data_IF_089540681835
#
_entry.id   IF_089540681835
#
_cell.length_a   1.000
_cell.length_b   1.000
_cell.length_c   1.000
_cell.angle_alpha   90.00
_cell.angle_beta   90.00
_cell.angle_gamma   90.00
#
_symmetry.space_group_name_H-M   'P 1'
#
loop_
_entity.id
_entity.type
_entity.pdbx_description
1 polymer ?
#
# COMPACT_ATOMS: atom_id res chain seq x y z
N UNK A 1 -1.27 -0.83 -5.94
CA UNK A 1 -1.08 -0.78 -6.90
C UNK A 1 -1.72 -1.79 -7.50
N UNK A 2 -0.99 -3.20 -7.29
CA UNK A 2 -2.00 -4.68 -7.26
C UNK A 2 -3.08 -4.16 -7.57
N UNK A 3 -3.60 -3.79 -5.96
CA UNK A 3 -5.19 -3.68 -5.95
C UNK A 3 -5.92 -2.84 -6.88
N UNK A 4 -5.13 -2.17 -7.36
CA UNK A 4 -5.52 -0.68 -8.13
C UNK A 4 -6.16 -1.83 -8.97
N UNK A 5 -5.26 -2.38 -10.04
CA UNK A 5 -5.37 -3.66 -11.52
C UNK A 5 -6.39 -4.26 -11.00
N UNK A 6 -6.00 -5.07 -10.02
CA UNK A 6 -7.49 -6.04 -10.18
C UNK A 6 -8.46 -5.58 -10.13
N UNK A 7 -8.69 -4.21 -8.89
CA UNK A 7 -10.24 -3.55 -8.84
C UNK A 7 -10.51 -2.88 -10.25
N UNK A 8 -10.03 -2.86 -11.13
CA UNK A 8 -10.38 -2.51 -12.62
C UNK A 8 -10.02 -3.17 -13.38
N UNK A 9 -9.91 -4.43 -13.43
CA UNK A 9 -9.89 -5.74 -14.19
C UNK A 9 -8.33 -5.25 -15.11
N UNK A 10 -7.55 -4.75 -15.01
CA UNK A 10 -6.74 -4.49 -15.70
C UNK A 10 -5.51 -5.71 -15.61
N UNK A 11 -5.17 -6.06 -16.67
CA UNK A 11 -4.35 -7.40 -16.91
C UNK A 11 -2.73 -6.46 -16.94
N UNK A 12 -1.83 -7.18 -16.19
CA UNK A 12 0.05 -6.53 -15.96
C UNK A 12 0.78 -7.62 -16.22
N UNK A 13 1.87 -7.58 -16.60
CA UNK A 13 3.18 -8.43 -16.90
C UNK A 13 3.77 -7.82 -15.65
N UNK A 14 4.15 -8.95 -14.71
CA UNK A 14 4.76 -8.82 -13.23
C UNK A 14 6.10 -9.21 -13.40
N UNK A 15 7.26 -7.98 -13.23
CA UNK A 15 8.48 -8.33 -13.30
C UNK A 15 9.29 -7.96 -11.68
N UNK A 16 9.59 -9.54 -11.02
CA UNK A 16 9.89 -9.12 -9.84
C UNK A 16 11.37 -8.54 -9.24
N UNK A 17 11.20 -7.52 -8.71
CA UNK A 17 12.35 -7.02 -8.03
C UNK A 17 12.60 -6.89 -5.93
N UNK A 18 13.80 -8.57 -6.20
CA UNK A 18 14.21 -8.63 -4.77
C UNK A 18 14.81 -8.11 -3.72
N UNK A 19 14.31 -7.26 -2.93
CA UNK A 19 14.46 -5.95 -1.91
C UNK A 19 15.76 -6.12 -1.09
N UNK A 20 16.15 -8.26 -0.69
CA UNK A 20 17.05 -8.29 -0.46
C UNK A 20 18.07 -9.32 -0.86
N UNK A 21 17.82 -10.02 -1.83
CA UNK A 21 18.71 -10.92 -2.16
C UNK A 21 19.38 -10.41 -2.87
N UNK A 22 20.75 -11.16 -3.25
CA UNK A 22 21.95 -9.75 -4.09
C UNK A 22 22.36 -8.53 -3.49
N UNK A 23 21.78 -8.37 -2.64
CA UNK A 23 21.97 -7.04 -1.92
C UNK A 23 20.71 -5.46 -2.68
N UNK A 24 19.83 -6.26 -2.59
CA UNK A 24 19.10 -5.61 -3.43
C UNK A 24 18.55 -5.08 -4.61
N UNK A 25 17.98 -5.80 -5.72
CA UNK A 25 17.97 -5.39 -7.14
C UNK A 25 17.09 -4.39 -7.60
N UNK A 26 17.00 -3.80 -6.44
CA UNK A 26 16.51 -2.62 -6.90
C UNK A 26 17.57 -1.06 -6.54
N UNK A 27 18.58 -1.82 -6.68
CA UNK A 27 20.15 -1.04 -6.53
C UNK A 27 20.99 -0.97 -7.91
N UNK A 28 20.29 -2.34 -8.54
CA UNK A 28 20.85 -2.12 -9.51
C UNK A 28 21.08 -1.00 -10.38
N UNK A 29 22.30 -0.85 -11.60
CA UNK A 29 22.03 0.46 -12.72
C UNK A 29 21.13 0.12 -13.63
N UNK A 30 20.25 -1.11 -13.84
CA UNK A 30 19.27 -1.12 -14.79
C UNK A 30 18.13 -1.01 -14.14
N UNK A 31 17.58 -1.07 -12.66
CA UNK A 31 16.24 -0.70 -12.02
C UNK A 31 16.93 0.97 -11.86
N UNK A 32 18.17 1.22 -11.45
CA UNK A 32 17.87 2.86 -11.02
C UNK A 32 17.55 3.65 -12.48
N UNK A 33 17.49 3.45 -13.74
CA UNK A 33 17.10 3.78 -15.07
C UNK A 33 15.43 3.86 -14.74
N UNK A 34 15.00 2.67 -14.26
CA UNK A 34 13.46 2.49 -14.18
C UNK A 34 13.26 3.79 -13.56
N UNK A 35 13.32 3.54 -12.23
CA UNK A 35 13.18 4.46 -11.08
C UNK A 35 14.21 4.64 -10.23
N UNK A 36 15.06 6.00 -10.66
CA UNK A 36 16.08 7.00 -9.74
C UNK A 36 16.28 6.47 -8.12
N UNK A 37 14.96 6.35 -7.47
CA UNK A 37 14.78 6.43 -6.35
C UNK A 37 15.09 4.83 -5.47
N UNK A 38 15.09 4.19 -6.60
CA UNK A 38 15.16 2.73 -5.97
C UNK A 38 14.39 2.23 -5.47
N UNK A 39 13.30 2.61 -5.44
CA UNK A 39 12.22 1.99 -4.90
C UNK A 39 11.23 1.38 -5.45
N UNK A 40 10.24 0.22 -5.12
CA UNK A 40 9.27 -0.37 -5.83
C UNK A 40 7.87 0.51 -5.11
N UNK A 41 6.63 0.24 -5.82
CA UNK A 41 6.48 0.25 -7.41
C UNK A 41 7.35 1.07 -8.54
N UNK A 42 7.70 0.55 -9.76
CA UNK A 42 7.49 1.32 -11.02
C UNK A 42 6.93 0.65 -12.16
N UNK A 43 5.82 1.39 -12.69
CA UNK A 43 4.58 0.91 -13.86
C UNK A 43 5.10 1.59 -15.34
N UNK A 44 5.38 0.91 -15.89
CA UNK A 44 5.58 1.23 -17.33
C UNK A 44 4.20 0.93 -18.15
N UNK A 45 3.27 2.14 -18.46
CA UNK A 45 1.87 2.12 -19.04
C UNK A 45 1.59 3.23 -20.12
N UNK A 46 1.01 2.74 -21.31
CA UNK A 46 0.89 3.77 -22.07
C UNK A 46 1.77 5.11 -22.42
N UNK A 47 3.24 4.49 -23.25
CA UNK A 47 4.56 4.80 -23.41
C UNK A 47 4.72 5.60 -22.50
N UNK A 48 4.90 5.28 -20.93
CA UNK A 48 5.68 6.08 -19.56
C UNK A 48 5.60 5.50 -18.73
N UNK A 49 6.61 5.51 -17.73
CA UNK A 49 7.37 5.10 -16.56
C UNK A 49 6.79 5.84 -15.30
N UNK A 50 6.20 4.99 -15.05
CA UNK A 50 5.61 5.95 -13.27
C UNK A 50 5.80 4.87 -12.01
N UNK A 51 6.43 6.01 -11.32
CA UNK A 51 6.63 5.78 -9.81
C UNK A 51 6.15 6.49 -8.92
N UNK A 52 6.11 6.59 -7.75
CA UNK A 52 5.57 6.29 -6.23
C UNK A 52 3.70 5.67 -6.38
N UNK A 53 3.44 5.23 -5.78
CA UNK A 53 2.27 4.02 -5.34
C UNK A 53 1.21 5.12 -5.82
N UNK A 54 1.06 6.03 -4.82
CA UNK A 54 -0.23 6.42 -4.94
C UNK A 54 -0.49 7.96 -6.33
N UNK A 55 0.95 8.19 -7.25
CA UNK A 55 0.57 8.85 -8.20
C UNK A 55 0.34 7.66 -9.48
N UNK A 56 0.46 6.45 -9.16
CA UNK A 56 0.36 5.14 -10.19
C UNK A 56 -1.06 4.74 -10.29
N UNK A 57 -1.82 5.52 -8.65
CA UNK A 57 -3.12 4.35 -8.75
C UNK A 57 -4.07 6.26 -9.05
N UNK A 58 -3.99 7.22 -8.81
CA UNK A 58 -4.05 8.16 -9.49
C UNK A 58 -4.30 8.04 -11.09
N UNK A 59 -2.67 8.08 -11.48
CA UNK A 59 -3.38 7.52 -13.04
C UNK A 59 -4.56 6.79 -13.70
N UNK A 60 -4.29 5.29 -12.71
CA UNK A 60 -4.50 4.39 -13.42
C UNK A 60 -6.48 4.76 -13.47
N UNK A 61 -7.02 5.45 -12.24
CA UNK A 61 -8.28 6.10 -11.54
C UNK A 61 -8.67 7.39 -13.10
N UNK A 62 -8.32 7.82 -13.16
CA UNK A 62 -8.09 9.23 -14.53
C UNK A 62 -8.02 8.44 -16.07
N UNK A 63 -7.58 7.45 -15.96
CA UNK A 63 -7.38 6.90 -17.68
C UNK A 63 -8.31 5.77 -17.75
N UNK A 64 -8.50 4.54 -16.56
CA UNK A 64 -9.14 3.43 -16.71
C UNK A 64 -10.82 3.35 -16.42
N UNK A 65 -11.43 2.99 -17.18
CA UNK A 65 -12.83 2.68 -16.84
C UNK A 65 -13.18 2.17 -16.12
N UNK A 66 -14.58 1.47 -15.38
CA UNK A 66 -14.63 1.19 -14.38
C UNK A 66 -14.59 1.29 -12.66
N UNK A 67 -14.87 0.97 -11.63
CA UNK A 67 -15.04 1.47 -10.55
C UNK A 67 -13.78 2.49 -10.00
N UNK A 68 -14.91 3.68 -9.95
CA UNK A 68 -14.00 4.85 -9.21
C UNK A 68 -13.04 4.58 -7.96
N UNK A 69 -11.46 5.00 -8.18
CA UNK A 69 -11.08 4.52 -6.92
C UNK A 69 -10.96 5.93 -5.91
N UNK A 70 -11.40 7.17 -6.51
CA UNK A 70 -11.82 8.15 -5.74
C UNK A 70 -13.48 8.70 -6.04
N UNK A 71 -13.95 9.40 -4.64
CA UNK A 71 -15.21 9.76 -4.43
C UNK A 71 -15.27 10.76 -5.79
N UNK A 72 -16.33 10.75 -5.91
CA UNK A 72 -17.07 12.33 -7.09
C UNK A 72 -17.07 13.58 -5.97
N UNK A 73 -17.10 13.38 -5.06
CA UNK A 73 -17.63 14.20 -4.37
C UNK A 73 -16.05 15.40 -3.36
N UNK A 74 -15.73 16.23 -3.76
CA UNK A 74 -14.52 16.65 -3.40
C UNK A 74 -14.32 16.39 -2.09
N UNK A 75 -15.50 16.52 -1.43
CA UNK A 75 -15.03 16.89 0.46
C UNK A 75 -14.47 14.92 0.40
N UNK A 76 -15.08 14.17 0.10
CA UNK A 76 -14.86 12.61 0.78
C UNK A 76 -13.70 12.56 -0.32
N UNK A 77 -12.94 12.30 -1.50
CA UNK A 77 -12.23 12.95 -2.19
C UNK A 77 -10.85 13.34 -1.42
N UNK A 78 -10.92 14.76 -0.40
CA UNK A 78 -10.23 14.83 0.32
C UNK A 78 -9.58 13.87 0.94
N UNK A 79 -10.81 13.63 1.92
CA UNK A 79 -10.98 12.69 3.36
C UNK A 79 -10.13 11.37 2.50
N UNK A 80 -10.38 11.01 1.49
CA UNK A 80 -9.57 9.57 0.76
C UNK A 80 -8.14 10.05 0.95
N UNK A 81 -7.63 10.93 0.39
CA UNK A 81 -6.16 11.52 -0.03
C UNK A 81 -5.94 11.85 1.28
N UNK A 82 -6.34 12.33 2.45
CA UNK A 82 -5.68 12.44 3.77
C UNK A 82 -5.41 11.64 4.09
N UNK A 83 -6.09 10.75 4.27
CA UNK A 83 -5.91 9.25 4.91
C UNK A 83 -4.79 8.05 4.37
N UNK A 84 -4.81 8.74 3.16
CA UNK A 84 -3.64 7.75 2.49
C UNK A 84 -2.44 8.53 2.58
N UNK A 85 -2.07 9.56 2.57
CA UNK A 85 -0.83 10.50 2.63
C UNK A 85 -0.87 10.08 3.92
N UNK A 86 -1.65 9.95 4.96
CA UNK A 86 -1.22 9.85 6.23
C UNK A 86 -0.56 8.56 6.25
N UNK A 87 -0.53 7.64 5.45
CA UNK A 87 -0.14 6.17 5.61
C UNK A 87 0.91 6.25 4.75
N UNK A 88 1.04 6.61 3.37
CA UNK A 88 1.93 6.61 2.70
C UNK A 88 3.41 7.46 2.66
N UNK A 89 3.17 8.70 3.42
CA UNK A 89 3.66 9.58 3.61
C UNK A 89 4.32 9.78 5.25
N UNK A 90 3.49 9.19 6.80
CA UNK A 90 3.55 9.66 7.41
C UNK A 90 3.82 8.72 8.51
N UNK A 91 3.58 7.38 7.62
CA UNK A 91 3.75 5.90 8.40
C UNK A 91 4.69 5.16 7.69
N UNK A 92 4.65 4.92 6.57
CA UNK A 92 5.40 3.53 5.76
C UNK A 92 6.77 4.12 5.21
N UNK A 93 7.26 5.72 5.35
CA UNK A 93 8.88 5.88 5.15
C UNK A 93 9.24 5.66 6.28
N UNK A 94 8.87 5.81 6.89
CA UNK A 94 9.83 5.25 8.37
C UNK A 94 9.91 4.37 8.70
N UNK A 95 9.16 3.12 7.98
CA UNK A 95 9.22 1.99 8.54
C UNK A 95 9.64 1.12 7.34
N UNK A 96 10.03 1.56 5.66
CA UNK A 96 10.82 2.08 5.17
C UNK A 96 11.96 0.79 4.81
N UNK A 97 12.19 -0.18 3.86
CA UNK A 97 13.49 -1.08 4.11
C UNK A 97 15.09 -0.13 4.49
N UNK A 98 14.95 0.84 3.62
CA UNK A 98 15.85 1.32 3.26
C UNK A 98 16.27 2.49 4.69
N UNK A 99 15.23 2.88 5.49
CA UNK A 99 15.22 3.47 6.56
C UNK A 99 15.95 2.67 7.72
N UNK A 100 14.96 1.18 7.65
CA UNK A 100 15.27 0.50 8.84
C UNK A 100 16.38 -0.25 8.48
N UNK A 101 17.32 -0.59 7.74
CA UNK A 101 18.09 -0.96 7.27
C UNK A 101 19.54 0.14 8.12
N UNK A 102 19.45 1.24 8.03
CA UNK A 102 20.12 2.18 8.74
C UNK A 102 20.03 2.41 10.68
N UNK A 103 18.83 1.79 11.14
CA UNK A 103 18.63 1.94 12.36
C UNK A 103 19.01 0.58 13.05
N UNK A 104 19.24 -0.78 12.24
CA UNK A 104 20.21 -1.78 12.55
C UNK A 104 19.40 -2.49 13.61
N UNK A 105 19.56 -2.70 14.54
CA UNK A 105 19.44 -3.46 15.43
C UNK A 105 17.81 -3.73 16.35
N UNK A 106 17.66 -2.25 16.25
CA UNK A 106 16.34 -1.43 16.79
C UNK A 106 15.42 -1.40 16.40
N UNK A 107 15.69 -1.95 14.62
CA UNK A 107 14.58 -2.30 13.16
C UNK A 107 12.99 -2.04 13.51
N UNK A 108 13.04 -3.25 14.34
CA UNK A 108 12.01 -3.65 15.07
C UNK A 108 10.74 -3.30 15.92
N UNK A 109 11.85 -2.54 16.98
CA UNK A 109 11.12 -1.53 18.09
C UNK A 109 10.83 0.23 17.33
N UNK A 110 11.48 0.09 16.27
CA UNK A 110 11.72 1.65 15.40
C UNK A 110 10.14 1.43 14.69
N UNK A 111 9.92 0.38 13.89
CA UNK A 111 9.10 0.36 13.07
C UNK A 111 8.12 0.13 13.44
N UNK A 112 7.47 -0.60 14.47
CA UNK A 112 6.29 -1.03 15.69
C UNK A 112 6.03 0.60 16.30
N UNK A 113 6.94 1.21 16.58
CA UNK A 113 6.99 2.87 17.29
C UNK A 113 6.23 3.86 16.47
N UNK A 114 6.77 3.89 15.14
CA UNK A 114 5.70 4.54 13.80
C UNK A 114 4.82 4.25 13.56
N UNK A 115 4.45 2.75 13.52
CA UNK A 115 3.12 2.43 13.01
C UNK A 115 2.34 2.57 13.77
N UNK A 116 2.44 2.28 15.65
CA UNK A 116 2.07 2.58 16.36
C UNK A 116 1.15 3.94 16.64
N UNK A 117 1.98 4.90 16.55
CA UNK A 117 2.35 6.31 16.49
C UNK A 117 0.94 6.73 15.43
N UNK A 118 1.27 6.04 14.48
CA UNK A 118 0.40 6.71 13.19
C UNK A 118 -0.81 6.39 13.32
N UNK A 119 -1.15 5.06 13.50
CA UNK A 119 -2.44 3.84 14.16
C UNK A 119 -3.07 4.98 15.14
N UNK A 120 -2.80 5.61 16.49
CA UNK A 120 -3.09 6.50 17.25
C UNK A 120 -3.76 7.66 16.50
N UNK A 121 -3.42 8.49 15.48
CA UNK A 121 -3.80 9.18 14.41
C UNK A 121 -4.92 8.79 13.94
N UNK A 122 -4.88 7.93 13.02
CA UNK A 122 -5.52 7.30 12.30
C UNK A 122 -6.94 6.72 12.74
N UNK A 123 -7.03 6.12 13.77
CA UNK A 123 -8.13 5.26 14.29
C UNK A 123 -9.12 6.56 14.66
N UNK A 124 -8.67 7.20 15.46
CA UNK A 124 -10.33 8.75 15.05
C UNK A 124 -10.32 9.24 14.15
N UNK A 125 -9.39 9.82 13.20
CA UNK A 125 -10.08 9.99 11.67
C UNK A 125 -10.94 8.71 11.19
N UNK A 126 -10.32 8.22 11.15
CA UNK A 126 -11.91 7.08 10.86
C UNK A 126 -12.84 6.36 11.23
N UNK A 127 -12.63 6.74 13.15
CA UNK A 127 -13.95 6.54 13.61
C UNK A 127 -15.11 7.58 12.60
N UNK A 128 -14.85 8.80 12.25
CA UNK A 128 -15.34 9.75 11.72
C UNK A 128 -15.46 10.01 10.40
N UNK A 129 -15.05 8.77 9.64
CA UNK A 129 -15.19 8.64 7.70
C UNK A 129 -15.40 7.29 7.58
N UNK A 130 -15.08 6.56 8.42
CA UNK A 130 -15.55 4.87 7.81
C UNK A 130 -17.28 4.52 7.64
N UNK A 131 -17.60 4.16 6.68
CA UNK A 131 -18.76 3.47 6.93
C UNK A 131 -18.48 1.45 6.61
N UNK A 132 -18.43 0.85 5.87
CA UNK A 132 -17.72 -0.02 5.13
C UNK A 132 -16.60 -0.02 4.76
N UNK A 133 -16.47 1.01 4.70
CA UNK A 133 -14.60 0.82 4.54
C UNK A 133 -14.05 2.21 4.97
N UNK A 134 -13.05 2.80 4.66
CA UNK A 134 -12.52 3.84 5.17
C UNK A 134 -12.87 5.48 4.95
N UNK A 135 -13.25 5.31 3.70
CA UNK A 135 -14.25 6.66 3.59
C UNK A 135 -15.88 5.97 3.10
N UNK A 136 -17.02 5.75 3.82
CA UNK A 136 -18.38 5.65 3.18
C UNK A 136 -18.19 4.33 2.98
N UNK A 137 -18.85 3.64 2.42
CA UNK A 137 -19.70 2.52 1.43
C UNK A 137 -18.78 1.68 0.53
N UNK A 138 -18.23 2.28 -0.12
CA UNK A 138 -17.44 1.77 -1.52
C UNK A 138 -16.04 1.42 -1.19
N UNK A 139 -15.64 0.75 -1.60
CA UNK A 139 -14.56 -0.08 -1.64
C UNK A 139 -13.55 0.88 -2.92
N UNK A 140 -12.44 1.47 -2.05
CA UNK A 140 -11.96 2.19 -3.16
C UNK A 140 -10.36 1.86 -3.24
N UNK A 141 -9.21 2.08 -3.89
CA UNK A 141 -8.29 1.89 -4.12
C UNK A 141 -6.97 2.48 -2.85
N UNK A 142 -7.78 3.29 -2.63
CA UNK A 142 -7.11 4.26 -1.70
C UNK A 142 -7.43 3.56 -0.41
N UNK A 143 -8.47 2.68 -0.12
CA UNK A 143 -8.21 1.60 1.14
C UNK A 143 -7.09 0.85 1.43
N UNK A 144 -5.94 1.61 2.00
CA UNK A 144 -4.30 1.08 2.18
C UNK A 144 -4.68 -0.13 2.80
N UNK A 145 -4.01 -1.11 2.41
CA UNK A 145 -3.69 -2.72 2.90
C UNK A 145 -2.50 -1.54 4.28
N UNK A 146 -3.23 -1.78 5.37
CA UNK A 146 -2.49 -1.55 6.38
C UNK A 146 -1.31 -2.66 6.82
N UNK A 147 -0.57 -2.32 6.51
CA UNK A 147 0.60 -3.77 6.36
C UNK A 147 1.40 -3.92 7.77
N UNK A 148 0.32 -3.80 8.80
CA UNK A 148 0.66 -4.08 10.03
C UNK A 148 1.00 -5.47 10.70
N UNK A 149 0.85 -5.93 9.86
CA UNK A 149 1.12 -7.55 10.21
C UNK A 149 2.37 -7.95 9.88
N UNK A 150 2.95 -7.13 9.16
CA UNK A 150 4.92 -7.62 9.12
C UNK A 150 5.36 -7.48 10.37
N UNK A 151 5.14 -6.12 11.23
CA UNK A 151 5.79 -6.10 12.36
C UNK A 151 5.48 -6.40 13.53
N UNK A 152 4.18 -7.35 13.67
CA UNK A 152 3.22 -7.81 14.77
C UNK A 152 2.63 -6.70 16.05
N UNK A 153 2.41 -5.28 15.12
CA UNK A 153 2.31 -4.61 15.89
C UNK A 153 0.47 -5.12 15.92
N UNK A 154 0.02 -5.12 17.51
CA UNK A 154 -1.14 -5.70 18.04
C UNK A 154 -2.06 -4.35 17.65
N UNK A 155 -2.88 -5.03 16.50
CA UNK A 155 -4.00 -4.32 15.59
C UNK A 155 -5.58 -4.46 16.93
N UNK A 156 -5.31 -4.92 17.65
CA UNK A 156 -6.69 -5.10 19.13
C UNK A 156 -6.82 -3.78 19.50
N UNK A 157 -5.87 -2.95 19.78
CA UNK A 157 -6.24 -1.68 20.52
C UNK A 157 -6.82 -0.83 19.22
N UNK A 158 -6.96 -0.99 18.24
CA UNK A 158 -7.78 -0.17 16.88
C UNK A 158 -8.68 -0.40 16.22
N UNK A 159 -9.87 -1.06 16.89
CA UNK A 159 -11.06 -1.59 16.49
C UNK A 159 -11.66 -1.12 15.26
N UNK A 160 -11.35 -0.04 14.69
CA UNK A 160 -12.11 0.54 13.54
C UNK A 160 -11.11 -0.16 12.39
N UNK A 161 -9.90 0.52 12.85
CA UNK A 161 -8.72 -0.12 11.54
C UNK A 161 -9.17 -1.44 11.78
N UNK A 162 -8.77 -2.38 12.34
CA UNK A 162 -8.92 -3.99 12.86
C UNK A 162 -10.45 -4.52 11.90
N UNK A 163 -11.55 -3.82 12.08
CA UNK A 163 -12.65 -3.88 11.49
C UNK A 163 -12.41 -3.70 9.84
N UNK A 164 -12.05 -2.59 9.53
CA UNK A 164 -11.25 -2.49 7.89
C UNK A 164 -10.84 -2.87 7.57
N UNK A 165 -9.66 -3.79 7.41
CA UNK A 165 -8.98 -4.60 7.25
C UNK A 165 -9.25 -6.24 6.95
N UNK A 166 -10.12 -6.69 8.18
CA UNK A 166 -10.73 -7.56 8.03
C UNK A 166 -11.86 -7.52 6.82
N UNK A 167 -12.80 -6.46 6.56
CA UNK A 167 -13.59 -6.11 5.20
C UNK A 167 -12.86 -6.39 4.27
N UNK A 168 -11.60 -5.57 4.35
CA UNK A 168 -10.97 -5.60 2.84
C UNK A 168 -10.27 -6.75 2.33
N UNK A 169 -9.88 -7.71 3.32
CA UNK A 169 -9.13 -9.02 3.36
C UNK A 169 -10.29 -10.00 2.23
N UNK A 170 -11.87 -9.69 2.87
CA UNK A 170 -13.12 -10.38 1.70
C UNK A 170 -12.87 -9.68 0.51
N UNK A 171 -12.70 -9.18 -0.12
CA UNK A 171 -12.36 -8.46 -1.10
C UNK A 171 -11.79 -9.35 -2.24
N UNK A 172 -12.43 -9.77 -3.16
CA UNK A 172 -11.72 -10.44 -4.25
C UNK A 172 -10.44 -10.32 -4.78
N UNK A 173 -10.27 -8.79 -5.79
CA UNK A 173 -9.27 -7.42 -5.89
C UNK A 173 -8.00 -7.58 -4.81
N UNK A 174 -8.48 -7.60 -3.44
CA UNK A 174 -7.63 -7.83 -2.43
C UNK A 174 -6.51 -9.21 -2.80
N UNK A 175 -7.46 -10.33 -2.38
CA UNK A 175 -7.19 -11.17 -2.31
C UNK A 175 -6.38 -11.94 -3.43
N UNK A 176 -6.61 -11.39 -4.43
CA UNK A 176 -5.29 -12.02 -5.78
C UNK A 176 -4.23 -10.69 -5.65
N UNK A 177 -4.13 -9.75 -5.54
CA UNK A 177 -3.01 -8.92 -4.95
C UNK A 177 -2.44 -9.08 -3.78
N UNK A 178 -2.41 -10.06 -2.52
CA UNK A 178 -1.97 -10.52 -1.71
C UNK A 178 -0.64 -10.21 -1.38
N UNK A 179 0.29 -10.44 -0.76
CA UNK A 179 1.57 -10.56 -0.90
C UNK A 179 1.93 -12.28 -1.17
N UNK A 180 0.56 -12.76 -0.14
CA UNK A 180 0.94 -14.37 0.03
C UNK A 180 0.59 -15.20 -1.65
N UNK A 181 0.33 -14.62 -2.46
CA UNK A 181 -0.58 -15.07 -3.79
C UNK A 181 0.28 -14.28 -5.30
N UNK A 182 1.43 -13.62 -4.92
CA UNK A 182 2.20 -13.27 -5.78
C UNK A 182 3.12 -14.09 -6.65
N UNK A 183 3.20 -13.74 -7.75
CA UNK A 183 4.51 -15.27 -8.57
C UNK A 183 5.92 -15.24 -7.56
N UNK A 184 6.30 -14.28 -6.98
CA UNK A 184 7.97 -14.19 -6.21
C UNK A 184 7.62 -14.46 -4.84
N UNK A 185 5.95 -14.91 -4.25
CA UNK A 185 5.69 -15.34 -2.88
C UNK A 185 6.43 -16.63 -2.68
N UNK A 186 7.96 -16.04 -1.49
CA UNK A 186 8.49 -17.38 -0.99
C UNK A 186 7.57 -18.92 -0.61
N UNK A 187 8.11 -19.72 -0.92
CA UNK A 187 6.99 -20.72 -1.13
C UNK A 187 6.58 -21.02 0.53
N UNK A 188 6.99 -21.08 1.39
CA UNK A 188 6.82 -20.74 3.21
C UNK A 188 5.93 -19.98 3.60
N UNK A 189 5.72 -18.78 2.81
CA UNK A 189 5.04 -17.66 2.65
C UNK A 189 3.49 -17.72 1.71
N UNK A 190 3.55 -18.71 0.89
CA UNK A 190 2.14 -19.15 -0.18
C UNK A 190 0.66 -19.15 1.14
N UNK A 191 -0.29 -18.66 0.49
CA UNK A 191 -1.53 -19.00 0.80
C UNK A 191 -1.87 -20.32 0.42
#
# INVERSE_FOLDING_TARGET
VAFSFALKGIEYDQVPVNLIKDGGQQLTEQYKTLNPMQQVPAVEMDGITLSQSLAVIQYIDETRPGPRLLPADPKKRAQVRMISDLIASGIQPLQNLYVIQKIGADKVQWSQHFIDRGFQALEPILKQTAGKYCVGDEVRAWSSYLSATVFKVDVGQYPTIKRLNQTLLEIEAFKVSHPSSQPDTPADLRA
#
